data_IF_536713767654
#
_entry.id   IF_536713767654
#
_cell.length_a   1.000
_cell.length_b   1.000
_cell.length_c   1.000
_cell.angle_alpha   90.00
_cell.angle_beta   90.00
_cell.angle_gamma   90.00
#
_symmetry.space_group_name_H-M   'P 1'
#
loop_
_entity.id
_entity.type
_entity.pdbx_description
1 polymer ?
#
# COMPACT_ATOMS: atom_id res chain seq x y z
N UNK A 1 10.08 39.26 -32.48
CA UNK A 1 8.67 38.17 -32.02
C UNK A 1 8.77 37.15 -32.74
N UNK A 2 9.65 36.08 -32.46
CA UNK A 2 8.98 34.43 -33.13
C UNK A 2 7.73 34.48 -32.92
N UNK A 3 6.81 34.21 -33.89
CA UNK A 3 5.32 33.57 -33.76
C UNK A 3 5.52 31.85 -33.50
N UNK A 4 5.39 31.72 -32.09
CA UNK A 4 5.30 30.23 -31.81
C UNK A 4 3.79 29.96 -33.03
N UNK A 5 4.60 28.90 -33.47
CA UNK A 5 3.88 28.15 -34.28
C UNK A 5 2.30 27.38 -33.72
N UNK A 6 1.34 27.06 -34.22
CA UNK A 6 0.30 26.54 -33.94
C UNK A 6 0.76 24.67 -33.91
N UNK A 7 2.14 24.66 -33.28
CA UNK A 7 1.89 23.31 -33.22
C UNK A 7 0.60 22.58 -32.00
N UNK A 8 0.38 21.30 -32.23
CA UNK A 8 -0.85 20.66 -32.15
C UNK A 8 -0.07 19.59 -30.74
N UNK A 9 -0.42 20.29 -29.63
CA UNK A 9 -0.14 19.94 -28.80
C UNK A 9 -0.27 18.74 -28.56
N UNK A 10 1.27 17.30 -28.45
CA UNK A 10 0.95 15.80 -28.58
C UNK A 10 0.24 15.21 -27.16
N UNK A 11 -0.26 16.07 -26.22
CA UNK A 11 -0.85 16.00 -25.11
C UNK A 11 -2.34 16.00 -25.21
N UNK A 12 -3.10 14.53 -25.18
CA UNK A 12 -4.71 14.36 -24.66
C UNK A 12 -5.17 14.34 -23.63
N UNK A 13 -5.51 15.59 -23.01
CA UNK A 13 -6.27 16.16 -21.86
C UNK A 13 -7.20 14.96 -21.35
N UNK A 14 -7.70 14.22 -22.13
CA UNK A 14 -9.12 12.86 -22.02
C UNK A 14 -8.26 11.54 -22.76
N UNK A 15 -7.25 11.14 -22.61
CA UNK A 15 -6.96 10.01 -23.32
C UNK A 15 -8.05 9.20 -23.96
N UNK A 16 -8.40 8.32 -24.31
CA UNK A 16 -9.06 7.17 -24.61
C UNK A 16 -8.30 5.70 -25.04
N UNK A 17 -8.16 5.01 -23.97
CA UNK A 17 -7.30 3.68 -24.16
C UNK A 17 -8.60 2.51 -24.45
N UNK A 18 -8.60 2.29 -25.81
CA UNK A 18 -9.11 0.98 -25.94
C UNK A 18 -8.71 -0.35 -25.50
N UNK A 19 -9.68 -1.25 -24.49
CA UNK A 19 -8.89 -2.27 -24.03
C UNK A 19 -9.83 -3.55 -25.68
N UNK A 20 -9.13 -4.58 -25.08
CA UNK A 20 -9.27 -5.58 -26.51
C UNK A 20 -10.21 -6.07 -25.52
N UNK A 21 -11.52 -6.34 -26.83
CA UNK A 21 -12.81 -7.13 -25.99
C UNK A 21 -12.72 -8.28 -25.83
N UNK A 22 -11.80 -8.87 -26.30
CA UNK A 22 -11.61 -10.45 -25.53
C UNK A 22 -11.49 -10.50 -23.91
N UNK A 23 -11.58 -9.43 -23.18
CA UNK A 23 -11.35 -9.65 -21.34
C UNK A 23 -12.60 -9.60 -21.03
N UNK A 24 -13.64 -10.54 -20.78
CA UNK A 24 -14.97 -11.07 -20.04
C UNK A 24 -14.37 -10.22 -18.57
N UNK A 25 -15.08 -9.19 -18.05
CA UNK A 25 -14.88 -9.48 -16.51
C UNK A 25 -13.30 -8.91 -15.72
N UNK A 26 -12.89 -7.77 -16.65
CA UNK A 26 -11.77 -7.38 -15.93
C UNK A 26 -11.69 -6.31 -14.77
N UNK A 27 -13.07 -5.59 -14.56
CA UNK A 27 -13.20 -4.69 -13.57
C UNK A 27 -14.30 -5.37 -12.33
N UNK A 28 -14.03 -5.06 -11.24
CA UNK A 28 -14.75 -5.43 -10.43
C UNK A 28 -15.03 -4.44 -9.72
N UNK A 29 -16.63 -3.96 -9.32
CA UNK A 29 -17.18 -2.70 -7.97
C UNK A 29 -17.89 -3.11 -7.07
N UNK A 30 -17.04 -2.35 -5.91
CA UNK A 30 -17.50 -2.95 -4.49
C UNK A 30 -16.86 -4.21 -3.84
N UNK A 31 -17.29 -4.13 -2.25
CA UNK A 31 -16.53 -4.59 -1.78
C UNK A 31 -17.09 -6.24 -2.21
N UNK A 32 -19.07 -6.20 -2.51
CA UNK A 32 -19.09 -8.15 -2.79
C UNK A 32 -18.59 -8.36 -3.66
N UNK A 33 -17.90 -7.83 -4.95
CA UNK A 33 -17.37 -8.27 -5.54
C UNK A 33 -16.08 -9.06 -6.02
N UNK A 34 -15.29 -7.80 -5.28
CA UNK A 34 -13.98 -7.64 -4.53
C UNK A 34 -13.71 -9.27 -4.15
N UNK A 35 -14.57 -9.07 -2.80
CA UNK A 35 -13.63 -10.66 -2.42
C UNK A 35 -14.64 -11.65 -3.29
N UNK A 36 -15.88 -11.83 -3.98
CA UNK A 36 -16.12 -13.00 -4.65
C UNK A 36 -14.69 -13.43 -5.73
N UNK A 37 -13.97 -12.15 -6.45
CA UNK A 37 -13.17 -12.43 -6.90
C UNK A 37 -11.65 -13.07 -6.59
N UNK A 38 -11.14 -12.32 -5.22
CA UNK A 38 -10.29 -12.85 -4.42
C UNK A 38 -10.77 -14.35 -3.68
N UNK A 39 -11.40 -15.11 -3.11
CA UNK A 39 -12.14 -15.82 -3.03
C UNK A 39 -11.55 -17.46 -4.49
N UNK A 40 -12.57 -16.80 -5.54
CA UNK A 40 -11.88 -17.25 -6.50
C UNK A 40 -10.57 -17.63 -7.02
N UNK A 41 -9.88 -16.47 -6.78
CA UNK A 41 -8.30 -16.50 -6.82
C UNK A 41 -7.76 -17.38 -5.47
N UNK A 42 -8.37 -17.30 -4.50
CA UNK A 42 -7.38 -18.77 -3.82
C UNK A 42 -8.00 -19.85 -4.23
N UNK A 43 -9.19 -20.08 -4.58
CA UNK A 43 -9.63 -21.46 -4.49
C UNK A 43 -8.98 -21.87 -6.00
N UNK A 44 -8.39 -21.34 -6.91
CA UNK A 44 -7.47 -21.63 -7.81
C UNK A 44 -5.89 -21.99 -7.99
N UNK A 45 -5.59 -21.67 -6.37
CA UNK A 45 -4.32 -22.08 -5.71
C UNK A 45 -4.68 -23.38 -5.32
N UNK A 46 -3.93 -24.29 -5.82
CA UNK A 46 -3.64 -25.70 -5.60
C UNK A 46 -2.43 -26.12 -4.73
N UNK A 47 -2.44 -25.21 -3.50
CA UNK A 47 -1.21 -25.44 -2.03
C UNK A 47 -1.55 -26.00 -0.96
N UNK A 48 -1.40 -26.74 0.49
CA UNK A 48 -1.73 -26.64 1.59
C UNK A 48 -2.51 -25.50 2.06
N UNK A 49 -1.18 -24.38 1.98
CA UNK A 49 -0.78 -23.14 2.77
C UNK A 49 -0.95 -22.02 1.01
N UNK A 50 -2.34 -20.83 1.46
CA UNK A 50 -2.19 -20.16 0.32
C UNK A 50 -1.90 -18.96 0.99
N UNK A 51 -0.87 -18.20 0.23
CA UNK A 51 -0.66 -16.76 0.50
C UNK A 51 -1.38 -15.33 0.12
N UNK A 52 -2.04 -15.04 0.76
CA UNK A 52 -2.68 -13.58 -0.36
C UNK A 52 -2.10 -12.57 0.52
N UNK A 53 -1.49 -11.58 0.08
CA UNK A 53 -0.31 -10.75 0.24
C UNK A 53 -1.97 -9.45 -0.15
N UNK A 54 -1.43 -8.44 0.85
CA UNK A 54 -2.55 -7.21 0.41
C UNK A 54 -1.57 -6.25 0.85
N UNK A 55 -0.82 -5.31 -0.42
CA UNK A 55 -0.21 -4.23 -0.58
C UNK A 55 -0.48 -2.93 -0.38
N UNK A 56 -0.60 -2.49 0.28
CA UNK A 56 -1.47 -1.10 0.55
C UNK A 56 -0.69 -0.03 0.51
N UNK A 57 -0.91 1.03 -0.71
CA UNK A 57 -0.23 2.26 -0.29
C UNK A 57 -0.36 3.28 0.47
N UNK A 58 0.50 4.30 0.70
CA UNK A 58 -0.06 5.30 1.98
C UNK A 58 -0.89 5.73 1.66
N UNK A 59 -2.29 6.20 2.79
CA UNK A 59 -3.21 6.66 2.82
C UNK A 59 -4.75 5.61 2.61
N UNK A 60 -4.38 4.34 2.73
CA UNK A 60 -5.29 3.46 2.71
C UNK A 60 -6.04 3.48 4.00
N UNK A 61 -7.51 3.71 3.82
CA UNK A 61 -8.55 3.19 4.93
C UNK A 61 -8.20 1.46 5.45
N UNK A 62 -7.07 1.67 6.26
CA UNK A 62 -6.72 0.55 6.64
C UNK A 62 -8.00 -0.16 7.77
N UNK A 63 -8.61 0.59 8.25
CA UNK A 63 -9.93 -0.16 9.03
C UNK A 63 -11.20 -0.43 8.35
N UNK A 64 -11.22 0.12 7.35
CA UNK A 64 -12.41 -0.24 6.24
C UNK A 64 -12.02 -1.74 5.67
N UNK A 65 -10.81 -1.57 4.80
CA UNK A 65 -10.29 -2.85 4.22
C UNK A 65 -9.72 -4.27 5.15
N UNK A 66 -9.65 -4.12 6.58
CA UNK A 66 -9.02 -4.95 7.29
C UNK A 66 -10.84 -5.86 7.83
N UNK A 67 -11.85 -4.87 8.40
CA UNK A 67 -12.97 -5.64 8.64
C UNK A 67 -13.27 -6.20 7.68
N UNK A 68 -13.69 -5.18 6.44
CA UNK A 68 -13.97 -6.15 5.22
C UNK A 68 -13.70 -7.91 5.01
N UNK A 69 -11.84 -7.75 4.66
CA UNK A 69 -10.67 -8.93 4.18
C UNK A 69 -11.06 -9.85 5.71
N UNK A 70 -11.36 -9.44 7.18
CA UNK A 70 -11.37 -10.05 8.27
C UNK A 70 -12.58 -10.98 8.26
N UNK A 71 -13.74 -10.38 7.54
CA UNK A 71 -15.19 -10.43 8.16
C UNK A 71 -15.41 -11.41 7.08
N UNK A 72 -15.08 -11.36 5.31
CA UNK A 72 -15.70 -12.28 4.70
C UNK A 72 -14.54 -13.02 3.87
N UNK A 73 -13.63 -13.08 4.53
CA UNK A 73 -12.25 -13.95 3.44
C UNK A 73 -11.71 -14.83 4.58
N UNK A 74 -12.22 -16.74 4.30
CA UNK A 74 -11.80 -17.46 5.52
C UNK A 74 -9.86 -17.54 5.35
N UNK A 75 -9.76 -17.26 6.81
CA UNK A 75 -7.88 -17.09 6.96
C UNK A 75 -7.94 -18.10 8.59
N UNK A 76 -6.37 -18.88 8.34
CA UNK A 76 -5.93 -19.19 9.40
C UNK A 76 -5.10 -18.46 9.86
N UNK A 77 -4.73 -17.67 9.38
CA UNK A 77 -3.48 -16.45 10.16
C UNK A 77 -3.41 -14.85 9.28
N UNK A 78 -3.67 -13.87 9.92
CA UNK A 78 -3.35 -12.63 9.27
C UNK A 78 -2.80 -11.98 10.15
N UNK A 79 -1.28 -11.67 9.23
CA UNK A 79 -0.70 -10.76 9.88
C UNK A 79 -0.60 -8.93 9.40
N UNK A 80 -0.53 -7.79 10.24
CA UNK A 80 0.11 -6.63 10.24
C UNK A 80 1.47 -6.44 9.51
N UNK A 81 1.53 -6.82 8.48
CA UNK A 81 3.03 -6.36 7.90
C UNK A 81 2.98 -5.12 8.93
N UNK A 82 3.10 -4.01 9.39
CA UNK A 82 3.21 -2.67 10.09
C UNK A 82 3.87 -2.94 11.40
N UNK A 83 3.43 -4.54 12.12
CA UNK A 83 4.24 -5.58 12.89
C UNK A 83 5.26 -5.76 13.34
N UNK A 84 6.03 -5.53 11.43
CA UNK A 84 7.67 -5.55 11.49
C UNK A 84 7.98 -3.94 11.73
N UNK A 85 7.44 -3.38 11.30
CA UNK A 85 8.22 -1.89 11.02
C UNK A 85 9.34 -1.95 12.52
N UNK A 86 10.35 -0.79 12.42
CA UNK A 86 10.72 0.02 12.84
C UNK A 86 9.90 0.80 14.18
N UNK A 87 10.42 1.20 14.92
CA UNK A 87 9.60 2.20 15.83
C UNK A 87 9.60 3.44 15.17
N UNK A 88 8.23 4.28 15.74
CA UNK A 88 8.70 5.61 15.28
C UNK A 88 9.40 6.66 15.58
N UNK A 89 10.31 6.40 16.51
CA UNK A 89 11.44 7.08 16.66
C UNK A 89 12.72 7.42 16.32
N UNK A 90 13.07 5.15 15.78
CA UNK A 90 13.86 5.33 14.29
C UNK A 90 13.52 5.76 13.33
N UNK A 91 12.02 5.70 12.72
CA UNK A 91 12.14 6.15 11.57
C UNK A 91 11.76 7.86 11.29
N UNK A 92 11.04 8.56 12.24
CA UNK A 92 11.64 9.92 12.64
C UNK A 92 13.52 10.26 12.62
N UNK A 93 13.72 9.31 12.98
CA UNK A 93 15.52 9.86 13.35
C UNK A 93 16.07 9.72 11.78
N UNK A 94 15.96 8.49 11.49
CA UNK A 94 16.35 8.62 9.91
C UNK A 94 15.88 9.68 8.30
N UNK A 95 14.83 9.72 9.06
CA UNK A 95 13.90 10.99 7.78
C UNK A 95 13.87 12.77 8.11
N UNK A 96 14.84 12.29 9.31
CA UNK A 96 15.22 14.09 9.71
C UNK A 96 15.88 14.82 9.02
N UNK A 97 16.84 14.39 8.48
CA UNK A 97 17.46 15.00 6.99
C UNK A 97 17.27 15.39 5.88
N UNK A 98 16.11 14.41 5.70
CA UNK A 98 15.23 14.80 4.28
C UNK A 98 14.43 15.51 4.59
N UNK A 99 13.79 15.76 5.58
CA UNK A 99 12.40 16.95 6.30
C UNK A 99 13.10 18.02 6.61
N UNK A 100 14.16 18.12 6.83
CA UNK A 100 14.49 19.66 7.23
C UNK A 100 13.67 20.46 8.09
N UNK A 101 14.55 21.52 8.31
CA UNK A 101 13.89 22.42 9.22
C UNK A 101 13.05 23.64 8.45
N UNK A 102 13.18 23.68 6.98
CA UNK A 102 12.72 24.75 6.58
C UNK A 102 11.19 24.20 6.46
N UNK A 103 9.98 25.15 6.85
CA UNK A 103 8.57 24.99 6.48
C UNK A 103 8.08 24.10 5.85
N UNK A 104 8.31 24.28 4.03
CA UNK A 104 7.61 23.77 2.94
C UNK A 104 8.89 23.01 2.23
N UNK A 105 9.71 23.00 2.34
CA UNK A 105 10.85 22.03 1.77
C UNK A 105 11.61 20.91 2.66
N UNK A 106 11.78 20.32 1.64
CA UNK A 106 12.66 19.01 2.22
C UNK A 106 13.34 18.37 0.68
N UNK A 107 14.06 17.11 1.25
CA UNK A 107 14.58 16.68 0.04
C UNK A 107 13.94 15.47 -0.47
N UNK A 108 13.77 15.59 -1.65
CA UNK A 108 13.45 13.78 -2.18
C UNK A 108 14.25 12.79 -1.20
N UNK A 109 13.83 12.09 -0.41
CA UNK A 109 13.86 10.84 0.11
C UNK A 109 14.61 9.59 -0.61
N UNK A 110 15.99 9.09 -0.05
CA UNK A 110 16.59 8.24 -0.98
C UNK A 110 16.36 6.60 -0.28
N UNK A 111 15.34 6.54 0.87
CA UNK A 111 15.43 5.54 1.71
C UNK A 111 14.05 4.67 0.86
N UNK A 112 14.44 3.27 0.61
CA UNK A 112 13.42 2.45 0.15
C UNK A 112 12.69 1.68 1.15
N UNK A 113 11.77 0.75 0.90
CA UNK A 113 10.72 0.32 2.51
C UNK A 113 11.30 -0.54 3.17
N UNK A 114 12.56 -1.01 2.73
CA UNK A 114 13.36 -2.00 3.17
C UNK A 114 13.57 -1.02 5.08
N UNK A 115 14.38 0.28 4.29
CA UNK A 115 14.66 0.97 5.99
C UNK A 115 13.50 1.00 6.45
N UNK A 116 12.62 1.07 6.68
CA UNK A 116 11.12 1.24 7.37
C UNK A 116 10.72 -0.29 8.44
N UNK A 117 11.76 -1.12 8.10
CA UNK A 117 11.25 -2.35 8.88
C UNK A 117 12.51 -3.12 9.45
N UNK A 118 12.14 -3.95 10.60
CA UNK A 118 13.30 -5.00 11.22
C UNK A 118 13.44 -6.24 10.52
N UNK A 119 14.09 -6.76 10.42
CA UNK A 119 14.70 -7.62 9.67
C UNK A 119 14.19 -9.26 10.63
N UNK A 120 14.72 -8.63 11.90
CA UNK A 120 14.30 -9.53 13.04
C UNK A 120 12.68 -9.83 13.55
N UNK A 121 11.80 -9.10 13.08
CA UNK A 121 10.29 -9.41 13.23
C UNK A 121 10.11 -9.29 11.90
N UNK A 122 10.74 -9.09 10.62
CA UNK A 122 10.66 -9.65 9.62
C UNK A 122 10.48 -11.29 9.63
N UNK A 123 11.45 -11.71 9.53
CA UNK A 123 12.23 -12.96 10.01
C UNK A 123 10.73 -13.50 10.85
N UNK A 124 10.74 -13.47 12.12
CA UNK A 124 9.68 -13.82 13.08
C UNK A 124 7.80 -14.13 12.38
N UNK A 125 7.72 -13.13 11.48
CA UNK A 125 6.66 -13.05 11.04
C UNK A 125 6.83 -13.93 9.48
N UNK A 126 7.74 -14.56 8.95
CA UNK A 126 8.21 -15.67 8.02
C UNK A 126 8.19 -16.78 8.59
N UNK A 127 8.67 -16.91 10.04
CA UNK A 127 8.37 -18.23 10.67
C UNK A 127 6.84 -18.63 11.19
N UNK A 128 6.03 -17.57 11.61
CA UNK A 128 4.64 -17.64 11.78
C UNK A 128 4.09 -18.88 10.79
N UNK A 129 4.65 -18.15 9.85
CA UNK A 129 4.09 -18.37 8.39
C UNK A 129 4.25 -19.68 7.77
N UNK A 130 5.65 -20.33 8.16
CA UNK A 130 6.20 -21.87 8.26
C UNK A 130 5.80 -22.37 8.72
N UNK A 131 5.26 -22.12 10.11
CA UNK A 131 4.57 -23.08 11.39
C UNK A 131 3.03 -23.37 10.32
N UNK A 132 2.48 -22.68 9.64
CA UNK A 132 1.13 -23.24 8.96
C UNK A 132 1.12 -24.33 8.17
N UNK A 133 0.32 -25.08 8.60
CA UNK A 133 0.27 -26.63 7.88
C UNK A 133 -0.67 -26.94 6.55
N UNK A 134 -1.98 -25.45 6.76
CA UNK A 134 -2.48 -25.78 5.51
C UNK A 134 -3.79 -24.28 6.26
N UNK A 135 -4.18 -24.34 4.88
CA UNK A 135 -5.22 -22.79 4.45
C UNK A 135 -4.87 -21.88 4.48
N UNK A 136 -5.55 -20.81 4.59
CA UNK A 136 -4.94 -19.34 3.81
C UNK A 136 -4.10 -17.97 5.10
N UNK A 137 -3.22 -17.86 4.54
CA UNK A 137 -2.58 -16.85 5.21
C UNK A 137 -3.03 -15.47 4.34
N UNK A 138 -3.00 -14.38 5.22
CA UNK A 138 -3.32 -12.88 4.71
C UNK A 138 -1.78 -12.36 5.48
N UNK A 139 -1.75 -11.50 4.57
CA UNK A 139 -0.36 -10.60 5.21
C UNK A 139 -1.09 -9.13 4.55
N UNK A 140 -0.84 -7.97 5.16
CA UNK A 140 -1.51 -6.71 4.91
C UNK A 140 -0.43 -6.21 5.05
N UNK A 141 -0.92 -4.96 4.81
CA UNK A 141 -0.65 -2.98 4.88
C UNK A 141 0.56 -2.49 4.20
N UNK A 142 0.82 -1.42 3.97
CA UNK A 142 2.33 -0.77 3.60
C UNK A 142 3.43 -1.89 3.34
N UNK A 143 4.06 -2.42 2.61
CA UNK A 143 5.22 -2.90 2.65
C UNK A 143 4.90 -4.39 3.09
N UNK A 144 3.84 -5.11 2.77
CA UNK A 144 3.46 -6.27 2.69
C UNK A 144 4.32 -7.22 1.91
N UNK A 145 4.11 -6.99 0.75
CA UNK A 145 5.00 -7.69 -0.47
C UNK A 145 6.37 -7.65 -0.32
N UNK A 146 7.05 -6.54 0.58
CA UNK A 146 8.15 -6.66 1.31
C UNK A 146 8.22 -7.57 2.36
N UNK A 147 7.56 -7.44 3.39
CA UNK A 147 7.71 -8.91 4.51
C UNK A 147 7.61 -10.20 3.82
N UNK A 148 6.50 -10.05 2.86
CA UNK A 148 6.14 -11.49 2.04
C UNK A 148 6.21 -11.72 0.96
N UNK A 149 7.61 -11.79 0.08
CA UNK A 149 7.57 -11.78 -1.19
C UNK A 149 6.86 -12.81 -2.24
N UNK A 150 7.00 -13.85 -1.44
CA UNK A 150 6.26 -15.26 -2.17
C UNK A 150 4.90 -15.45 -1.77
N UNK A 151 4.37 -14.58 -2.53
CA UNK A 151 2.14 -14.40 -2.55
C UNK A 151 1.87 -15.40 -3.57
N UNK A 152 1.11 -16.55 -3.33
CA UNK A 152 0.05 -16.98 -4.22
C UNK A 152 -1.19 -15.90 -4.89
N UNK A 153 -1.61 -14.76 -3.91
CA UNK A 153 -2.35 -13.79 -4.57
C UNK A 153 -1.66 -12.47 -4.16
N UNK A 154 -1.41 -11.56 -4.75
CA UNK A 154 -0.66 -10.31 -4.57
C UNK A 154 -2.38 -9.19 -5.04
N UNK A 155 -2.72 -8.82 -4.03
CA UNK A 155 -3.72 -7.30 -4.18
C UNK A 155 -2.60 -6.36 -3.91
N UNK A 156 -2.68 -5.28 -4.85
CA UNK A 156 -2.34 -4.31 -4.35
C UNK A 156 -3.12 -2.87 -4.35
N UNK A 157 -3.94 -2.43 -2.74
CA UNK A 157 -4.39 -1.25 -3.35
C UNK A 157 -3.84 0.23 -3.02
N UNK A 158 -4.33 1.03 -4.03
CA UNK A 158 -3.53 1.87 -4.65
C UNK A 158 -4.63 3.11 -3.81
N UNK A 159 -3.69 4.01 -4.21
CA UNK A 159 -4.34 5.45 -3.60
C UNK A 159 -4.08 6.32 -4.50
N UNK A 160 -4.75 7.49 -4.71
CA UNK A 160 -4.54 8.52 -6.15
C UNK A 160 -3.79 9.52 -4.79
N UNK A 161 -2.57 10.39 -5.63
CA UNK A 161 -2.10 11.39 -4.27
C UNK A 161 -2.90 12.14 -3.98
N UNK A 162 -3.60 12.92 -4.92
CA UNK A 162 -4.59 14.16 -4.49
C UNK A 162 -5.22 13.91 -3.28
N UNK A 163 -5.89 12.44 -3.68
CA UNK A 163 -6.88 12.49 -2.14
C UNK A 163 -5.87 11.71 -0.54
N UNK A 164 -4.75 11.13 -1.17
CA UNK A 164 -3.57 11.13 0.62
C UNK A 164 -3.78 12.60 0.90
N UNK A 165 -3.18 13.66 -0.44
CA UNK A 165 -3.15 15.27 0.51
C UNK A 165 -4.29 15.63 1.40
N UNK A 166 -5.64 14.94 0.61
CA UNK A 166 -6.88 15.53 1.22
C UNK A 166 -7.16 14.94 2.91
N UNK A 167 -6.95 13.67 3.01
CA UNK A 167 -6.95 12.75 3.80
C UNK A 167 -5.86 13.58 5.04
N UNK A 168 -4.94 13.72 4.69
CA UNK A 168 -3.47 14.55 5.54
C UNK A 168 -4.29 15.98 6.14
N UNK A 169 -4.89 16.60 5.32
CA UNK A 169 -5.56 18.15 5.62
C UNK A 169 -7.12 17.98 6.72
N UNK A 170 -7.47 16.98 6.79
CA UNK A 170 -8.79 16.32 7.25
C UNK A 170 -8.05 15.59 8.35
N UNK A 171 -6.90 15.61 8.73
CA UNK A 171 -6.55 14.42 9.60
C UNK A 171 -6.89 13.09 10.02
N UNK A 172 -6.96 12.23 8.83
CA UNK A 172 -7.89 11.28 8.75
C UNK A 172 -7.05 10.36 8.50
N UNK A 173 -5.48 10.67 8.62
CA UNK A 173 -3.87 9.32 7.79
C UNK A 173 -2.77 9.87 8.80
N UNK A 174 -2.02 8.36 8.94
CA UNK A 174 -0.33 8.97 8.84
C UNK A 174 0.03 8.88 8.13
N UNK A 175 1.60 9.20 8.04
CA UNK A 175 3.08 8.76 7.14
C UNK A 175 2.93 7.38 8.02
N UNK A 176 3.66 6.68 6.99
CA UNK A 176 4.12 5.33 7.15
C UNK A 176 4.95 5.14 8.40
N UNK A 177 5.03 4.16 9.61
CA UNK A 177 5.49 3.74 10.79
C UNK A 177 5.65 4.78 11.85
N UNK A 178 4.42 6.05 11.49
CA UNK A 178 4.40 6.78 12.52
C UNK A 178 3.20 7.58 12.68
N UNK A 179 2.74 7.77 14.14
CA UNK A 179 1.05 8.58 14.21
C UNK A 179 1.61 9.82 14.47
N UNK A 180 1.66 10.53 13.38
CA UNK A 180 1.41 11.85 13.04
C UNK A 180 0.67 12.89 12.56
N UNK A 181 -1.19 12.22 12.62
CA UNK A 181 -1.56 12.44 11.98
C UNK A 181 -2.34 14.25 12.31
N UNK A 182 -2.29 14.18 13.54
CA UNK A 182 -2.30 15.50 14.09
C UNK A 182 -1.30 16.77 13.91
N UNK A 183 -0.56 16.39 12.91
CA UNK A 183 0.70 17.32 12.73
C UNK A 183 0.35 18.11 11.66
N UNK A 184 1.23 19.20 11.01
CA UNK A 184 0.45 20.31 9.80
C UNK A 184 0.75 19.40 8.31
N UNK A 185 -0.68 19.34 7.66
CA UNK A 185 -0.58 18.46 6.26
C UNK A 185 1.01 18.68 5.32
N UNK A 186 1.88 20.11 5.60
CA UNK A 186 2.83 20.25 4.83
C UNK A 186 3.89 19.33 5.59
N UNK A 187 4.16 19.07 6.68
CA UNK A 187 5.27 18.52 7.40
C UNK A 187 4.50 17.33 6.99
N UNK A 188 3.68 16.37 7.12
CA UNK A 188 2.81 14.95 6.90
C UNK A 188 3.36 14.95 5.42
N UNK A 189 3.10 15.79 4.47
CA UNK A 189 3.65 15.87 3.05
C UNK A 189 4.97 15.81 2.92
N UNK A 190 5.80 16.41 3.38
CA UNK A 190 7.36 16.09 3.34
C UNK A 190 8.08 14.58 3.81
N UNK A 191 6.89 14.19 4.32
CA UNK A 191 7.27 12.66 5.16
C UNK A 191 6.78 11.24 4.72
N UNK A 192 5.86 11.68 3.60
CA UNK A 192 5.37 10.79 2.82
C UNK A 192 6.14 9.92 1.85
N UNK A 193 6.03 8.45 1.67
CA UNK A 193 6.92 7.79 0.74
C UNK A 193 6.31 8.41 -0.34
N UNK A 194 7.05 8.55 -1.59
CA UNK A 194 6.89 9.24 -2.86
C UNK A 194 7.51 7.90 -3.71
#
# INVERSE_FOLDING_TARGET
MKKYSNYKSNYDKYPVVQVSETSENVCWQGWPEIVSQLNKSLENVHKPVKVLVVECYQGVYDEEVKSVLKGQLPHTLWLDASSAMKTSEEINSFLKSDITDDEIFGYMTRYHMDCYFDEKKIAELREKVAGISAGVVIVYGVGAAYVMPESDVLVYADMARWEIQMRFRRNEISNVGVDNRMERASLQYKSCLL
#
